data_IF_625630099353
#
_entry.id   IF_625630099353
#
_cell.length_a   1.000
_cell.length_b   1.000
_cell.length_c   1.000
_cell.angle_alpha   90.00
_cell.angle_beta   90.00
_cell.angle_gamma   90.00
#
_symmetry.space_group_name_H-M   'P 1'
#
loop_
_entity.id
_entity.type
_entity.pdbx_description
1 polymer ?
#
# COMPACT_ATOMS: atom_id res chain seq x y z
N UNK A 1 -15.39 -26.41 48.94
CA UNK A 1 -14.50 -25.66 49.59
C UNK A 1 -13.56 -25.94 48.03
N UNK A 2 -14.01 -25.06 46.85
CA UNK A 2 -12.90 -25.11 45.77
C UNK A 2 -12.69 -23.80 45.51
N UNK A 3 -10.85 -23.67 45.68
CA UNK A 3 -10.60 -22.60 44.97
C UNK A 3 -10.63 -21.33 43.99
N UNK A 4 -11.18 -20.29 44.12
CA UNK A 4 -10.93 -19.41 43.15
C UNK A 4 -9.26 -19.30 43.01
N UNK A 5 -8.83 -19.55 41.56
CA UNK A 5 -7.49 -19.24 41.13
C UNK A 5 -7.60 -18.10 40.64
N UNK A 6 -6.27 -17.06 41.11
CA UNK A 6 -6.01 -15.70 40.74
C UNK A 6 -5.81 -15.41 39.05
N UNK A 7 -6.58 -14.81 38.57
CA UNK A 7 -6.10 -14.62 36.74
C UNK A 7 -5.24 -13.33 37.05
N UNK A 8 -3.85 -13.78 36.65
CA UNK A 8 -2.75 -12.19 36.79
C UNK A 8 -3.37 -11.53 35.48
N UNK A 9 -3.73 -10.37 35.29
CA UNK A 9 -3.63 -9.13 34.48
C UNK A 9 -1.98 -9.20 33.27
N UNK A 10 -2.35 -9.94 32.16
CA UNK A 10 -0.97 -9.19 31.02
C UNK A 10 -1.50 -7.62 30.96
N UNK A 11 -0.44 -6.81 31.49
CA UNK A 11 -0.20 -5.16 31.50
C UNK A 11 0.30 -5.41 30.13
N UNK A 12 -0.40 -4.89 29.07
CA UNK A 12 0.00 -4.37 27.54
C UNK A 12 0.97 -3.27 27.47
N UNK A 13 1.86 -3.19 27.35
CA UNK A 13 3.25 -2.21 27.53
C UNK A 13 2.57 -1.83 26.20
N UNK A 14 1.24 -0.36 25.74
CA UNK A 14 1.39 0.68 24.78
C UNK A 14 3.01 0.99 23.88
N UNK A 15 3.55 0.95 23.00
CA UNK A 15 4.34 1.43 22.43
C UNK A 15 4.42 2.84 23.07
N UNK A 16 5.75 3.80 23.23
CA UNK A 16 5.65 5.24 23.24
C UNK A 16 5.15 6.00 22.44
N UNK A 17 4.13 6.42 22.74
CA UNK A 17 3.72 7.78 22.75
C UNK A 17 4.80 8.28 21.93
N UNK A 18 4.71 8.83 20.59
CA UNK A 18 5.87 9.82 20.20
C UNK A 18 5.25 11.40 20.54
N UNK A 19 5.85 11.82 21.71
CA UNK A 19 5.31 12.76 21.93
C UNK A 19 6.02 13.51 20.92
N UNK A 20 4.66 15.21 20.82
CA UNK A 20 5.19 15.74 19.58
C UNK A 20 6.09 16.69 20.01
N UNK A 21 7.22 16.57 19.30
CA UNK A 21 8.30 17.67 19.46
C UNK A 21 7.83 18.83 19.10
N UNK A 22 7.69 19.77 20.09
CA UNK A 22 7.24 20.73 20.36
C UNK A 22 8.62 21.80 19.47
N UNK A 23 8.00 22.57 17.85
CA UNK A 23 8.95 23.47 17.54
C UNK A 23 9.57 24.96 18.33
N UNK A 24 10.45 24.39 18.36
CA UNK A 24 11.58 25.61 18.75
C UNK A 24 10.56 27.51 19.12
N UNK A 25 11.03 28.10 19.70
CA UNK A 25 10.41 29.21 20.00
C UNK A 25 10.90 30.23 19.08
N UNK A 26 11.06 31.01 18.20
CA UNK A 26 10.74 31.67 17.37
C UNK A 26 11.57 33.20 18.20
N UNK A 27 12.85 33.76 18.02
CA UNK A 27 13.48 34.47 18.39
C UNK A 27 12.99 35.96 17.45
N UNK A 28 12.34 36.72 18.24
CA UNK A 28 11.75 37.79 18.54
C UNK A 28 12.68 38.55 17.90
N UNK A 29 12.36 39.69 17.00
CA UNK A 29 13.07 41.20 16.96
C UNK A 29 13.16 42.00 17.43
N UNK A 30 14.65 42.37 17.47
CA UNK A 30 15.19 43.95 17.94
C UNK A 30 15.50 44.17 18.62
N UNK A 31 17.07 44.73 18.91
CA UNK A 31 16.92 45.98 19.60
C UNK A 31 19.26 46.26 19.80
N UNK A 32 18.95 47.15 18.99
CA UNK A 32 20.38 47.98 19.15
C UNK A 32 20.22 49.17 20.92
N UNK A 33 20.94 49.64 20.76
CA UNK A 33 22.53 49.64 21.73
C UNK A 33 22.25 50.20 23.08
N UNK A 34 23.75 49.78 23.84
CA UNK A 34 24.30 50.75 24.73
C UNK A 34 25.81 50.05 25.03
N UNK A 35 26.62 51.51 25.01
CA UNK A 35 27.77 51.45 26.15
C UNK A 35 27.50 51.66 27.35
N UNK A 36 28.75 51.21 28.06
CA UNK A 36 29.60 52.30 28.96
C UNK A 36 30.73 51.63 29.51
N UNK A 37 31.41 52.13 28.93
CA UNK A 37 32.98 53.36 29.74
C UNK A 37 33.76 51.87 30.59
N UNK A 38 35.08 52.62 30.14
CA UNK A 38 36.13 52.53 31.50
C UNK A 38 36.72 51.27 32.27
N UNK A 39 37.91 50.77 32.58
CA UNK A 39 39.01 51.50 32.96
C UNK A 39 40.42 50.42 33.08
N UNK A 40 41.43 51.27 32.53
CA UNK A 40 42.47 51.42 33.25
C UNK A 40 43.56 50.55 33.29
N UNK A 41 44.92 50.64 33.30
CA UNK A 41 46.42 50.62 33.70
C UNK A 41 47.08 50.23 33.28
N UNK A 42 47.65 51.62 32.88
CA UNK A 42 49.05 51.69 33.55
C UNK A 42 50.64 50.65 32.80
N UNK A 43 51.30 51.36 32.13
CA UNK A 43 52.92 51.38 32.28
C UNK A 43 53.83 53.08 31.31
N UNK A 44 53.74 53.72 32.21
CA UNK A 44 55.25 54.73 32.11
C UNK A 44 56.26 54.22 31.70
N UNK A 45 57.59 55.04 31.97
CA UNK A 45 57.77 56.05 30.73
C UNK A 45 59.31 55.74 30.44
N UNK A 46 59.59 56.92 29.07
CA UNK A 46 61.41 57.18 29.72
C UNK A 46 61.28 57.87 28.55
N UNK A 47 61.86 59.43 29.66
CA UNK A 47 62.41 60.37 29.30
C UNK A 47 63.68 60.41 27.92
N UNK A 48 63.57 62.24 27.26
CA UNK A 48 65.19 62.44 27.32
C UNK A 48 64.37 64.23 26.36
N UNK A 49 64.67 64.96 26.97
CA UNK A 49 64.91 66.52 26.84
C UNK A 49 65.40 67.33 25.39
N UNK A 50 64.71 68.41 25.68
CA UNK A 50 64.93 69.81 25.57
C UNK A 50 65.77 70.45 24.02
N UNK A 51 64.78 71.33 23.66
CA UNK A 51 64.58 72.48 23.15
C UNK A 51 66.34 72.76 22.17
N UNK A 52 66.15 74.63 21.95
CA UNK A 52 64.97 74.97 20.82
C UNK A 52 65.73 75.53 19.62
N UNK A 53 65.03 76.40 19.14
CA UNK A 53 65.36 77.80 18.25
C UNK A 53 65.29 77.37 16.86
N UNK A 54 63.86 78.03 16.71
CA UNK A 54 63.17 79.29 15.48
C UNK A 54 64.87 79.11 14.30
N UNK A 55 64.08 79.39 13.34
CA UNK A 55 64.23 80.03 12.06
C UNK A 55 63.50 79.76 10.90
N UNK A 56 62.58 80.91 10.15
CA UNK A 56 62.42 81.51 9.30
C UNK A 56 61.37 81.04 8.36
N UNK A 57 60.74 81.92 7.78
CA UNK A 57 59.49 81.97 7.25
C UNK A 57 59.06 80.79 5.76
N UNK A 58 60.16 79.96 5.93
CA UNK A 58 60.47 78.76 4.67
C UNK A 58 59.92 77.41 5.22
N UNK A 59 59.54 77.58 6.88
CA UNK A 59 59.15 76.37 7.54
C UNK A 59 57.66 76.54 7.49
N UNK A 60 57.01 77.85 7.41
CA UNK A 60 55.35 77.65 7.04
C UNK A 60 55.08 77.52 5.48
N UNK A 61 56.00 77.80 4.53
CA UNK A 61 55.44 77.34 3.39
C UNK A 61 55.69 75.48 3.52
N UNK A 62 56.45 75.53 3.38
CA UNK A 62 57.09 73.90 3.62
C UNK A 62 55.79 73.08 4.52
N UNK A 63 55.52 74.08 6.01
CA UNK A 63 54.63 72.94 6.67
C UNK A 63 53.21 73.01 5.83
N UNK A 64 52.55 74.27 4.76
CA UNK A 64 51.81 73.85 4.51
C UNK A 64 51.38 72.77 3.09
N UNK A 65 52.77 73.31 2.22
CA UNK A 65 52.63 71.96 1.37
C UNK A 65 52.82 70.59 1.92
N UNK A 66 53.40 70.24 3.40
CA UNK A 66 53.58 69.28 3.85
C UNK A 66 51.90 68.84 4.67
N UNK A 67 51.16 69.71 5.15
CA UNK A 67 49.93 68.92 5.33
C UNK A 67 49.10 69.73 4.07
N UNK A 68 49.40 69.89 2.59
CA UNK A 68 48.53 69.16 1.46
C UNK A 68 48.98 67.89 0.90
N UNK A 69 49.97 68.06 1.08
CA UNK A 69 50.93 66.52 0.67
C UNK A 69 50.31 65.77 1.65
N UNK A 70 49.95 65.68 3.01
CA UNK A 70 49.48 65.18 4.09
C UNK A 70 47.81 64.60 3.78
N UNK A 71 47.09 65.55 3.26
CA UNK A 71 45.89 65.48 3.45
C UNK A 71 45.42 65.01 1.75
N UNK A 72 46.40 65.20 0.78
CA UNK A 72 46.27 64.42 -0.35
C UNK A 72 46.43 62.84 -0.32
N UNK A 73 47.89 63.16 0.34
CA UNK A 73 47.66 61.38 0.91
C UNK A 73 46.51 60.80 1.45
N UNK A 74 46.17 61.34 2.66
CA UNK A 74 44.70 61.05 3.41
C UNK A 74 43.64 61.10 2.74
N UNK A 75 43.35 61.78 1.53
CA UNK A 75 42.71 61.75 0.18
C UNK A 75 42.77 60.39 -0.71
N UNK A 76 44.15 60.21 -1.16
CA UNK A 76 44.41 59.17 -1.74
C UNK A 76 44.55 57.65 -1.17
N UNK A 77 44.64 57.85 0.33
CA UNK A 77 44.55 56.56 0.98
C UNK A 77 42.72 55.90 1.22
N UNK A 78 42.30 57.19 1.36
CA UNK A 78 41.10 57.11 1.60
C UNK A 78 39.96 56.62 0.41
N UNK A 79 40.14 56.88 -0.67
CA UNK A 79 39.63 56.72 -1.73
C UNK A 79 40.21 55.22 -2.35
N UNK A 80 41.15 54.41 -1.71
CA UNK A 80 41.82 53.25 -1.51
C UNK A 80 41.08 53.06 -0.83
N UNK A 81 40.96 52.88 0.51
CA UNK A 81 40.04 52.46 1.36
C UNK A 81 38.95 51.92 1.43
N UNK A 82 38.18 52.62 0.59
CA UNK A 82 36.74 52.62 0.25
C UNK A 82 36.13 51.68 -1.07
N UNK A 83 37.37 51.28 -2.26
CA UNK A 83 36.89 50.29 -2.95
C UNK A 83 37.74 48.77 -2.21
N UNK A 84 38.80 49.37 -1.41
CA UNK A 84 38.97 47.67 -1.01
C UNK A 84 37.74 46.86 0.03
N UNK A 85 36.88 47.70 1.06
CA UNK A 85 36.08 47.60 1.81
C UNK A 85 35.06 46.63 0.85
N UNK A 86 34.78 47.82 -0.09
CA UNK A 86 33.25 47.38 -0.87
C UNK A 86 33.51 45.89 -1.88
N UNK A 87 34.55 45.57 -2.09
CA UNK A 87 35.20 43.95 -2.67
C UNK A 87 35.26 42.87 -1.40
N UNK A 88 35.35 43.41 -0.15
CA UNK A 88 35.22 42.33 0.77
C UNK A 88 33.93 41.95 1.17
N UNK A 89 33.19 42.90 1.38
CA UNK A 89 31.69 42.83 1.35
C UNK A 89 30.78 42.20 0.39
N UNK A 90 31.48 42.45 -0.71
CA UNK A 90 30.73 41.30 -1.91
C UNK A 90 31.37 39.79 -2.12
N UNK A 91 32.45 39.64 -1.58
CA UNK A 91 33.34 38.38 -1.31
C UNK A 91 32.45 37.82 -0.24
N UNK A 92 32.12 37.91 1.02
CA UNK A 92 31.24 37.72 2.17
C UNK A 92 29.98 37.04 1.30
N UNK A 93 29.58 38.06 0.88
CA UNK A 93 28.04 37.92 0.07
C UNK A 93 27.86 36.56 -0.39
N UNK A 94 28.87 36.62 -1.35
CA UNK A 94 29.05 35.15 -2.17
C UNK A 94 29.73 34.28 -1.59
N UNK A 95 30.33 33.53 -0.56
CA UNK A 95 30.51 32.82 0.31
C UNK A 95 29.79 32.68 1.27
N UNK A 96 28.52 33.87 1.91
CA UNK A 96 27.22 32.88 2.28
C UNK A 96 25.87 32.85 1.60
N UNK A 97 26.39 32.84 0.60
CA UNK A 97 25.49 32.59 -0.72
C UNK A 97 25.39 31.38 -1.22
N UNK A 98 26.67 31.15 -1.48
CA UNK A 98 27.56 29.62 -1.64
C UNK A 98 27.00 28.76 -0.56
N UNK A 99 27.68 29.20 1.07
CA UNK A 99 27.62 28.21 2.31
C UNK A 99 25.78 27.97 2.38
N UNK A 100 24.79 28.74 1.76
CA UNK A 100 23.31 28.60 1.71
C UNK A 100 22.58 27.20 0.81
N UNK A 101 23.68 27.57 -0.45
CA UNK A 101 23.00 26.58 -1.65
C UNK A 101 23.98 25.17 -1.29
N UNK A 102 24.74 25.38 -0.62
CA UNK A 102 25.44 23.63 -0.11
C UNK A 102 25.37 23.52 0.91
N UNK A 103 24.30 24.53 1.96
CA UNK A 103 23.83 23.83 2.72
C UNK A 103 22.06 23.18 2.24
N UNK A 104 21.51 23.82 1.69
CA UNK A 104 20.23 23.72 0.86
C UNK A 104 20.36 22.60 0.31
N UNK A 105 21.52 22.08 -0.85
CA UNK A 105 21.54 20.77 -1.72
C UNK A 105 21.97 19.59 -0.54
N UNK A 106 22.36 20.21 0.24
CA UNK A 106 22.82 19.16 1.45
C UNK A 106 21.44 18.72 2.11
N UNK A 107 20.96 19.59 2.29
CA UNK A 107 19.57 19.33 2.56
C UNK A 107 18.21 18.35 2.19
N UNK A 108 18.30 19.04 0.81
CA UNK A 108 17.12 18.29 -0.32
C UNK A 108 18.01 16.33 -0.45
N UNK A 109 19.11 16.80 -0.36
CA UNK A 109 19.76 14.91 -0.54
C UNK A 109 19.45 13.83 0.50
N UNK A 110 19.71 14.88 2.23
CA UNK A 110 19.40 13.83 3.14
C UNK A 110 17.62 13.81 3.28
N UNK A 111 16.77 14.39 2.55
CA UNK A 111 15.18 14.16 2.38
C UNK A 111 15.30 13.45 1.64
N UNK A 112 15.40 13.53 0.61
CA UNK A 112 15.17 12.16 -0.45
C UNK A 112 15.93 10.68 0.20
N UNK A 113 17.13 10.66 0.63
CA UNK A 113 17.84 9.41 1.15
C UNK A 113 16.91 9.14 2.67
N UNK A 114 16.40 10.13 3.26
CA UNK A 114 15.41 9.68 4.70
C UNK A 114 13.97 9.20 4.06
N UNK A 115 13.40 9.72 2.91
CA UNK A 115 12.05 9.29 2.28
C UNK A 115 12.39 7.94 1.29
N UNK A 116 13.21 7.32 1.03
CA UNK A 116 13.65 6.38 0.10
C UNK A 116 13.74 5.29 1.56
N UNK A 117 14.70 5.40 2.95
CA UNK A 117 14.88 4.76 3.60
C UNK A 117 13.81 4.36 4.18
N UNK A 118 12.63 5.32 4.53
CA UNK A 118 11.11 5.21 4.90
C UNK A 118 10.18 3.92 3.85
N UNK A 119 10.46 4.68 2.61
CA UNK A 119 9.65 3.52 2.07
C UNK A 119 9.71 2.39 1.59
N UNK A 120 11.48 1.91 2.10
CA UNK A 120 12.23 0.34 1.99
C UNK A 120 11.57 -0.05 3.33
N UNK A 121 11.43 0.37 4.46
CA UNK A 121 10.89 0.17 5.51
C UNK A 121 10.09 -0.42 6.11
N UNK A 122 9.22 0.87 4.93
CA UNK A 122 7.34 0.25 5.13
C UNK A 122 7.23 -1.07 3.78
N UNK A 123 8.24 -0.89 3.03
CA UNK A 123 8.09 -2.44 1.87
C UNK A 123 8.55 -3.79 2.69
N UNK A 124 9.65 -3.58 3.55
CA UNK A 124 10.18 -4.76 4.84
C UNK A 124 9.38 -5.53 5.48
N UNK A 125 8.50 -4.00 5.99
CA UNK A 125 7.46 -4.48 7.20
C UNK A 125 6.42 -5.35 6.40
N UNK A 126 5.66 -4.83 5.04
CA UNK A 126 4.80 -4.95 4.82
C UNK A 126 4.98 -6.37 4.22
N UNK A 127 6.37 -6.82 3.52
CA UNK A 127 6.75 -7.87 3.53
C UNK A 127 6.52 -9.05 4.46
N UNK A 128 6.87 -9.03 5.56
CA UNK A 128 6.98 -9.79 6.79
C UNK A 128 5.66 -9.67 7.25
N UNK A 129 5.10 -8.92 7.52
CA UNK A 129 3.60 -8.82 7.85
C UNK A 129 2.55 -10.36 6.82
N UNK A 130 2.96 -10.01 5.80
CA UNK A 130 2.48 -11.02 4.75
C UNK A 130 3.04 -12.10 4.72
N UNK A 131 4.10 -12.32 5.15
CA UNK A 131 4.69 -13.43 5.23
C UNK A 131 4.58 -13.93 6.67
N UNK A 132 4.42 -13.63 8.12
CA UNK A 132 3.61 -13.79 9.03
C UNK A 132 2.83 -14.25 8.96
N UNK A 133 1.61 -13.54 7.90
CA UNK A 133 0.09 -14.47 8.06
C UNK A 133 0.28 -15.57 7.01
N UNK A 134 0.84 -15.57 6.09
CA UNK A 134 0.70 -16.72 5.05
C UNK A 134 1.41 -17.86 5.27
N UNK A 135 1.71 -18.17 6.96
CA UNK A 135 2.65 -18.78 7.73
C UNK A 135 1.53 -19.51 8.36
N UNK A 136 0.08 -18.78 8.86
CA UNK A 136 -0.56 -18.85 9.72
C UNK A 136 -2.19 -19.43 8.92
N UNK A 137 -1.97 -18.65 7.77
CA UNK A 137 -3.34 -18.93 7.03
C UNK A 137 -3.93 -19.64 6.69
N UNK A 138 -4.74 -20.79 6.82
CA UNK A 138 -5.41 -22.26 6.12
C UNK A 138 -6.85 -22.03 5.83
N UNK A 139 -7.04 -22.89 5.20
CA UNK A 139 -8.72 -23.42 4.52
C UNK A 139 -8.74 -24.07 5.64
N UNK A 140 -9.73 -24.23 6.35
CA UNK A 140 -10.66 -25.22 7.08
C UNK A 140 -11.08 -26.45 6.22
N UNK A 141 -11.76 -27.47 7.31
CA UNK A 141 -12.23 -28.40 6.23
C UNK A 141 -13.23 -28.08 5.17
N UNK A 142 -13.17 -28.22 4.25
CA UNK A 142 -14.27 -28.13 3.08
C UNK A 142 -15.61 -28.75 3.25
N UNK A 143 -16.27 -27.79 2.77
CA UNK A 143 -17.95 -27.68 2.94
C UNK A 143 -18.52 -28.35 1.52
N UNK A 144 -19.05 -29.49 1.43
CA UNK A 144 -20.18 -29.82 0.23
C UNK A 144 -21.41 -28.88 0.31
N UNK A 145 -21.07 -28.00 -0.82
CA UNK A 145 -22.88 -27.37 -0.69
C UNK A 145 -23.71 -27.92 -1.41
N UNK A 146 -23.30 -27.95 -3.07
CA UNK A 146 -24.46 -28.06 -3.68
C UNK A 146 -24.08 -28.63 -5.21
N UNK A 147 -24.63 -29.15 -5.78
CA UNK A 147 -24.26 -29.75 -7.67
C UNK A 147 -24.92 -28.91 -7.97
N UNK A 148 -24.03 -27.94 -9.25
CA UNK A 148 -24.53 -26.92 -9.81
C UNK A 148 -24.72 -27.44 -11.53
N UNK A 149 -23.89 -28.95 -11.45
CA UNK A 149 -24.28 -29.24 -12.88
C UNK A 149 -24.09 -30.63 -12.42
N UNK A 150 -24.24 -31.44 -14.08
CA UNK A 150 -23.58 -33.02 -13.89
C UNK A 150 -21.78 -33.03 -14.09
N UNK A 151 -22.11 -33.61 -12.74
CA UNK A 151 -20.44 -34.17 -12.41
C UNK A 151 -19.60 -32.47 -11.45
N UNK A 152 -20.26 -31.82 -11.75
CA UNK A 152 -19.94 -30.07 -11.63
C UNK A 152 -20.59 -29.96 -9.58
N UNK A 153 -19.72 -30.19 -8.49
CA UNK A 153 -20.14 -29.61 -7.19
C UNK A 153 -18.98 -28.46 -7.20
N UNK A 154 -19.99 -27.83 -6.08
CA UNK A 154 -19.59 -26.22 -5.40
C UNK A 154 -19.11 -27.12 -4.35
N UNK A 155 -17.79 -26.43 -3.42
CA UNK A 155 -17.91 -26.72 -2.00
C UNK A 155 -17.14 -25.43 -1.54
N UNK A 156 -17.06 -25.09 -0.32
CA UNK A 156 -16.75 -24.25 0.69
C UNK A 156 -16.14 -24.26 1.49
N UNK A 157 -15.40 -23.17 1.83
CA UNK A 157 -14.43 -23.64 2.72
C UNK A 157 -14.28 -22.17 3.95
N UNK A 158 -14.09 -22.34 5.28
CA UNK A 158 -13.49 -20.95 6.01
C UNK A 158 -11.71 -20.87 6.33
N UNK A 159 -11.85 -19.58 5.82
CA UNK A 159 -10.45 -19.06 6.02
C UNK A 159 -9.77 -18.88 7.47
N UNK A 160 -8.72 -19.46 7.90
CA UNK A 160 -8.54 -19.37 9.67
C UNK A 160 -7.56 -18.72 9.69
N UNK A 161 -7.56 -18.07 11.22
CA UNK A 161 -6.16 -17.57 11.74
C UNK A 161 -6.09 -16.01 10.81
N UNK A 162 -7.31 -15.33 10.47
CA UNK A 162 -7.07 -14.16 10.20
C UNK A 162 -7.06 -13.06 10.82
N UNK A 163 -6.14 -11.76 10.86
CA UNK A 163 -6.15 -10.85 12.30
C UNK A 163 -6.85 -10.05 11.83
N UNK A 164 -7.96 -9.18 12.57
CA UNK A 164 -8.73 -8.73 12.15
C UNK A 164 -8.99 -7.33 11.75
N UNK A 165 -8.29 -6.45 12.10
CA UNK A 165 -7.86 -5.00 11.45
C UNK A 165 -7.45 -4.33 10.55
N UNK A 166 -7.07 -4.50 9.45
CA UNK A 166 -5.92 -3.66 8.77
C UNK A 166 -5.88 -4.67 7.44
N UNK A 167 -6.23 -5.81 7.56
CA UNK A 167 -5.78 -7.03 6.56
C UNK A 167 -6.24 -6.85 5.23
N UNK A 168 -5.60 -7.26 3.97
CA UNK A 168 -6.68 -7.23 2.50
C UNK A 168 -6.69 -8.74 2.55
N UNK A 169 -7.97 -9.47 3.45
CA UNK A 169 -8.23 -10.54 2.98
C UNK A 169 -8.51 -11.23 1.73
N UNK A 170 -9.38 -10.14 0.60
CA UNK A 170 -9.39 -10.62 -0.62
C UNK A 170 -8.52 -11.41 -0.90
N UNK A 171 -7.61 -10.86 -1.25
CA UNK A 171 -5.65 -11.09 -1.94
C UNK A 171 -5.51 -12.65 -1.05
N UNK A 172 -5.08 -12.85 0.00
CA UNK A 172 -5.24 -14.31 0.42
C UNK A 172 -6.11 -15.01 0.70
N UNK A 173 -7.70 -15.13 0.29
CA UNK A 173 -8.86 -15.96 -0.02
C UNK A 173 -8.05 -16.20 -1.78
N UNK A 174 -8.14 -14.94 -2.81
CA UNK A 174 -7.88 -15.66 -4.12
C UNK A 174 -6.27 -16.59 -4.12
N UNK A 175 -5.26 -15.78 -3.43
CA UNK A 175 -3.97 -16.92 -3.22
C UNK A 175 -3.84 -18.24 -3.07
N UNK A 176 -4.71 -18.49 -1.80
CA UNK A 176 -4.15 -19.68 -1.17
C UNK A 176 -5.11 -20.54 -1.89
N UNK A 177 -4.30 -21.79 -2.28
CA UNK A 177 -5.03 -23.08 -2.37
C UNK A 177 -5.51 -23.66 -1.47
N UNK A 178 -6.50 -24.73 -2.35
CA UNK A 178 -7.17 -26.29 -1.53
C UNK A 178 -7.41 -26.99 -1.99
N UNK A 179 -6.47 -28.20 -1.52
CA UNK A 179 -6.78 -29.47 -2.28
C UNK A 179 -7.92 -30.20 -2.07
N UNK A 180 -8.87 -30.64 -3.51
CA UNK A 180 -9.97 -31.43 -3.52
C UNK A 180 -9.65 -31.99 -4.37
N UNK A 181 -10.26 -33.40 -4.31
CA UNK A 181 -9.30 -34.71 -4.70
C UNK A 181 -8.53 -34.70 -5.39
N UNK A 182 -7.38 -34.59 -4.76
CA UNK A 182 -6.21 -34.89 -5.19
C UNK A 182 -5.65 -33.54 -6.09
N UNK A 183 -6.75 -32.42 -5.80
CA UNK A 183 -5.94 -31.63 -7.08
C UNK A 183 -6.01 -30.26 -6.18
N UNK A 184 -4.94 -29.13 -6.25
CA UNK A 184 -4.47 -27.70 -5.50
C UNK A 184 -5.44 -27.09 -6.63
N UNK A 185 -6.67 -26.25 -6.37
CA UNK A 185 -7.29 -25.06 -6.78
C UNK A 185 -7.29 -23.88 -5.83
N UNK A 186 -7.05 -22.85 -6.66
CA UNK A 186 -7.86 -21.64 -6.48
C UNK A 186 -8.79 -21.84 -6.07
N UNK A 187 -9.13 -20.66 -4.83
CA UNK A 187 -10.84 -20.29 -4.99
C UNK A 187 -11.66 -19.83 -6.17
N UNK A 188 -12.46 -19.86 -6.39
CA UNK A 188 -13.51 -19.49 -7.59
C UNK A 188 -14.05 -18.13 -7.20
N UNK A 189 -14.24 -17.71 -5.90
CA UNK A 189 -14.80 -16.42 -5.71
C UNK A 189 -14.76 -16.74 -3.91
N UNK A 190 -14.68 -15.32 -3.28
CA UNK A 190 -14.15 -14.88 -2.04
C UNK A 190 -15.58 -14.03 -1.28
N UNK A 191 -15.97 -14.29 0.02
CA UNK A 191 -16.62 -13.96 0.50
C UNK A 191 -16.66 -13.44 1.78
N UNK A 192 -17.01 -12.43 1.92
CA UNK A 192 -17.03 -12.04 3.78
C UNK A 192 -18.46 -11.71 4.53
N UNK A 193 -18.82 -13.06 5.26
CA UNK A 193 -19.97 -12.94 5.59
C UNK A 193 -19.81 -12.54 7.43
N UNK A 194 -19.97 -11.58 7.71
CA UNK A 194 -19.93 -11.48 9.26
C UNK A 194 -18.21 -10.84 9.77
N UNK A 195 -17.36 -11.08 9.13
CA UNK A 195 -16.24 -10.75 9.53
C UNK A 195 -15.33 -12.66 9.21
N UNK A 196 -16.33 -13.46 8.80
CA UNK A 196 -16.21 -14.44 8.43
C UNK A 196 -15.71 -14.89 6.72
N UNK A 197 -14.36 -14.96 6.09
CA UNK A 197 -13.71 -15.07 5.30
C UNK A 197 -14.08 -16.81 4.38
N UNK A 198 -14.79 -16.72 3.51
CA UNK A 198 -15.19 -17.66 3.12
C UNK A 198 -14.63 -18.13 1.46
N UNK A 199 -14.03 -18.87 1.21
CA UNK A 199 -13.53 -19.60 -0.35
C UNK A 199 -14.60 -20.21 -0.65
N UNK A 200 -14.64 -19.97 -2.12
CA UNK A 200 -15.72 -21.03 -2.91
C UNK A 200 -15.09 -21.79 -4.13
N UNK A 201 -15.23 -22.85 -4.50
CA UNK A 201 -14.39 -23.89 -5.79
C UNK A 201 -15.53 -24.82 -6.19
N UNK A 202 -15.77 -24.99 -7.53
CA UNK A 202 -15.99 -24.94 -8.66
C UNK A 202 -15.60 -26.19 -8.60
N UNK A 203 -15.64 -27.65 -8.69
CA UNK A 203 -15.31 -28.91 -8.85
C UNK A 203 -15.75 -30.02 -10.01
N UNK A 204 -15.33 -29.71 -10.97
CA UNK A 204 -15.67 -30.99 -12.08
C UNK A 204 -15.67 -32.65 -12.18
N UNK A 205 -16.12 -33.68 -12.66
CA UNK A 205 -15.68 -35.07 -12.12
C UNK A 205 -16.56 -35.72 -10.71
N UNK A 206 -17.13 -34.87 -10.25
CA UNK A 206 -17.16 -35.21 -8.53
C UNK A 206 -18.70 -36.37 -9.07
N UNK A 207 -18.42 -37.45 -8.45
CA UNK A 207 -19.40 -38.62 -8.89
C UNK A 207 -20.49 -38.53 -7.96
N UNK A 208 -20.15 -37.87 -6.92
CA UNK A 208 -21.75 -37.41 -6.23
C UNK A 208 -22.59 -36.71 -6.91
N UNK A 209 -22.27 -35.83 -7.56
CA UNK A 209 -23.21 -35.10 -8.55
C UNK A 209 -23.30 -35.40 -9.96
N UNK A 210 -23.73 -36.87 -10.10
CA UNK A 210 -24.23 -37.85 -11.12
C UNK A 210 -25.79 -38.26 -11.00
N UNK A 211 -26.64 -37.75 -10.96
CA UNK A 211 -27.52 -37.73 -11.55
C UNK A 211 -28.17 -38.41 -12.83
N UNK A 212 -29.14 -39.23 -12.64
CA UNK A 212 -29.53 -40.16 -14.38
C UNK A 212 -30.58 -40.27 -14.58
N UNK A 213 -31.20 -40.55 -15.58
CA UNK A 213 -32.50 -40.55 -16.46
C UNK A 213 -32.94 -41.66 -16.36
N UNK A 214 -34.51 -42.12 -15.94
CA UNK A 214 -35.36 -42.81 -15.85
C UNK A 214 -36.26 -43.49 -16.61
N UNK A 215 -37.24 -43.94 -16.71
CA UNK A 215 -38.43 -44.02 -17.61
C UNK A 215 -38.27 -43.25 -18.85
N UNK A 216 -37.40 -43.77 -19.49
CA UNK A 216 -37.48 -43.23 -20.77
C UNK A 216 -38.54 -43.51 -21.71
N UNK A 217 -39.13 -42.88 -22.55
CA UNK A 217 -40.68 -42.32 -23.70
C UNK A 217 -39.90 -42.19 -24.74
N UNK A 218 -40.48 -42.75 -25.61
CA UNK A 218 -40.75 -42.11 -27.16
C UNK A 218 -42.19 -41.40 -27.37
N UNK A 219 -42.46 -40.29 -27.31
CA UNK A 219 -43.92 -39.72 -27.41
C UNK A 219 -44.43 -39.91 -29.04
N UNK A 220 -43.29 -40.05 -30.42
CA UNK A 220 -43.63 -40.07 -31.32
C UNK A 220 -43.32 -38.27 -32.13
N UNK A 221 -44.20 -38.35 -33.08
CA UNK A 221 -43.63 -36.82 -33.87
C UNK A 221 -44.86 -35.85 -32.79
N UNK A 222 -43.49 -34.32 -32.86
CA UNK A 222 -44.30 -33.51 -32.45
C UNK A 222 -45.91 -33.01 -33.00
N UNK A 223 -45.61 -32.65 -34.44
CA UNK A 223 -46.57 -32.67 -34.76
C UNK A 223 -46.47 -33.46 -36.53
N UNK A 224 -47.37 -33.57 -37.06
CA UNK A 224 -47.41 -33.54 -38.72
C UNK A 224 -46.89 -33.06 -39.40
N UNK A 225 -45.64 -33.73 -40.27
CA UNK A 225 -44.51 -32.99 -41.41
C UNK A 225 -44.05 -31.87 -40.70
N UNK A 226 -44.07 -31.75 -39.17
CA UNK A 226 -42.95 -31.18 -38.31
C UNK A 226 -41.30 -31.87 -37.97
N UNK A 227 -40.96 -32.83 -38.62
CA UNK A 227 -39.90 -33.74 -39.17
C UNK A 227 -39.26 -33.66 -37.47
N UNK A 228 -39.70 -33.28 -36.35
CA UNK A 228 -39.17 -33.45 -34.90
C UNK A 228 -39.87 -34.79 -34.11
N UNK A 229 -39.27 -35.77 -33.77
CA UNK A 229 -39.44 -36.62 -32.99
C UNK A 229 -39.18 -35.97 -31.30
N UNK A 230 -40.27 -36.64 -30.36
CA UNK A 230 -40.04 -36.54 -28.97
C UNK A 230 -39.92 -37.21 -28.44
N UNK A 231 -39.03 -37.18 -27.73
CA UNK A 231 -38.42 -38.19 -26.54
C UNK A 231 -38.76 -37.52 -24.70
N UNK A 232 -39.21 -38.39 -24.04
CA UNK A 232 -38.73 -38.04 -22.27
C UNK A 232 -38.20 -38.70 -21.46
N UNK A 233 -38.00 -38.36 -20.28
CA UNK A 233 -37.56 -39.00 -19.20
C UNK A 233 -37.15 -38.41 -17.95
N UNK A 234 -37.79 -39.23 -16.78
CA UNK A 234 -37.40 -38.93 -15.18
C UNK A 234 -36.33 -38.79 -15.09
N UNK A 235 -35.70 -37.53 -14.61
CA UNK A 235 -34.56 -37.29 -13.89
C UNK A 235 -34.41 -38.10 -12.58
N UNK A 236 -33.85 -38.80 -11.85
CA UNK A 236 -33.51 -39.28 -10.54
C UNK A 236 -32.23 -39.74 -9.95
N UNK A 237 -32.07 -39.43 -8.21
CA UNK A 237 -31.10 -39.25 -8.26
C UNK A 237 -30.10 -38.06 -7.56
N UNK A 238 -30.96 -36.55 -7.59
CA UNK A 238 -30.89 -35.61 -7.64
C UNK A 238 -30.23 -35.04 -6.19
N UNK A 239 -29.18 -34.61 -5.53
CA UNK A 239 -28.52 -34.56 -4.42
C UNK A 239 -29.37 -33.84 -3.86
N UNK A 240 -29.55 -34.03 -2.69
CA UNK A 240 -30.27 -32.90 -1.65
C UNK A 240 -29.61 -31.35 -1.41
N UNK A 241 -30.39 -30.09 -1.83
CA UNK A 241 -30.30 -29.21 -1.81
C UNK A 241 -29.24 -28.58 -2.91
N UNK A 242 -29.54 -29.46 -4.05
CA UNK A 242 -29.12 -29.21 -5.32
C UNK A 242 -30.32 -28.81 -6.20
N UNK A 243 -30.52 -28.14 -7.38
CA UNK A 243 -31.08 -27.45 -8.28
C UNK A 243 -31.86 -28.48 -9.29
N UNK A 244 -32.68 -29.45 -9.29
CA UNK A 244 -32.93 -30.08 -9.89
C UNK A 244 -33.07 -30.02 -11.69
N UNK A 245 -33.52 -28.45 -11.45
CA UNK A 245 -33.48 -28.41 -13.48
C UNK A 245 -32.40 -27.83 -13.81
N UNK A 246 -31.77 -27.47 -13.18
CA UNK A 246 -29.90 -27.00 -13.37
C UNK A 246 -29.25 -28.34 -14.00
N UNK A 247 -29.09 -29.97 -12.73
CA UNK A 247 -29.06 -30.85 -13.17
C UNK A 247 -29.54 -31.69 -14.34
N UNK A 248 -31.11 -31.24 -14.96
CA UNK A 248 -31.60 -31.62 -15.43
C UNK A 248 -30.43 -31.08 -16.65
N UNK A 249 -30.67 -30.23 -17.04
CA UNK A 249 -30.10 -29.41 -18.10
C UNK A 249 -28.54 -29.94 -18.30
N UNK A 250 -27.94 -30.45 -17.58
CA UNK A 250 -26.44 -30.66 -17.85
C UNK A 250 -26.51 -32.28 -17.68
N UNK A 251 -27.16 -33.01 -17.55
CA UNK A 251 -27.01 -34.75 -17.06
C UNK A 251 -27.08 -35.17 -18.91
N UNK A 252 -25.98 -36.08 -18.87
CA UNK A 252 -26.30 -36.44 -20.80
C UNK A 252 -27.08 -37.63 -20.57
N UNK A 253 -27.29 -37.91 -21.27
CA UNK A 253 -28.42 -39.44 -22.27
C UNK A 253 -28.08 -40.07 -23.03
N UNK A 254 -28.15 -41.55 -22.83
CA UNK A 254 -28.25 -42.11 -24.39
C UNK A 254 -29.07 -42.81 -24.46
N UNK A 255 -29.79 -42.49 -25.74
CA UNK A 255 -31.22 -43.16 -26.12
C UNK A 255 -30.90 -43.04 -27.94
N UNK A 256 -31.80 -44.35 -28.26
CA UNK A 256 -32.03 -44.66 -29.76
C UNK A 256 -30.11 -44.34 -30.02
N UNK A 257 -29.74 -45.36 -29.37
CA UNK A 257 -28.30 -45.60 -29.75
C UNK A 257 -27.13 -44.43 -30.02
N UNK A 258 -27.82 -43.35 -29.72
CA UNK A 258 -27.26 -41.89 -29.56
C UNK A 258 -26.75 -41.50 -28.15
N UNK A 259 -25.72 -40.26 -27.99
CA UNK A 259 -25.66 -39.52 -26.84
C UNK A 259 -25.94 -38.30 -27.30
N UNK A 260 -26.57 -37.74 -25.86
CA UNK A 260 -27.24 -36.09 -26.23
C UNK A 260 -26.38 -35.57 -24.45
N UNK A 261 -25.95 -35.04 -24.92
CA UNK A 261 -24.99 -34.20 -23.91
C UNK A 261 -25.78 -33.35 -23.30
N UNK A 262 -27.44 -32.69 -23.34
CA UNK A 262 -28.34 -32.44 -22.50
C UNK A 262 -29.77 -32.93 -23.24
N UNK A 263 -30.71 -32.27 -22.16
CA UNK A 263 -32.13 -32.21 -23.34
C UNK A 263 -32.53 -30.76 -23.42
N UNK A 264 -33.25 -31.14 -24.52
CA UNK A 264 -33.73 -30.03 -25.09
C UNK A 264 -34.37 -28.92 -24.09
N UNK A 265 -35.15 -28.86 -23.33
CA UNK A 265 -35.57 -29.00 -22.45
C UNK A 265 -35.79 -29.37 -21.03
N UNK A 266 -36.59 -29.08 -19.58
CA UNK A 266 -36.39 -29.47 -18.55
C UNK A 266 -37.62 -28.88 -17.91
N UNK A 267 -38.43 -29.58 -17.23
CA UNK A 267 -39.90 -29.15 -16.82
C UNK A 267 -40.23 -30.05 -15.53
N UNK A 268 -40.66 -29.36 -14.32
CA UNK A 268 -41.27 -29.64 -12.95
C UNK A 268 -42.23 -29.40 -13.04
N UNK A 269 -42.99 -31.19 -12.23
CA UNK A 269 -44.08 -30.87 -12.46
C UNK A 269 -44.30 -32.02 -10.82
N UNK A 270 -45.04 -31.45 -9.94
CA UNK A 270 -45.35 -31.89 -8.33
C UNK A 270 -44.06 -32.74 -7.70
N UNK A 271 -42.62 -31.74 -7.74
CA UNK A 271 -41.82 -32.17 -7.61
C UNK A 271 -40.95 -33.81 -8.10
N UNK A 272 -41.78 -34.02 -9.59
CA UNK A 272 -40.75 -34.63 -10.61
C UNK A 272 -39.89 -33.82 -11.29
N UNK A 273 -39.15 -33.96 -12.13
CA UNK A 273 -38.16 -33.22 -13.15
C UNK A 273 -38.25 -34.71 -14.63
N UNK A 274 -38.60 -33.88 -15.55
CA UNK A 274 -38.87 -34.35 -16.96
C UNK A 274 -38.03 -34.01 -17.84
N UNK A 275 -37.15 -34.58 -18.13
CA UNK A 275 -36.25 -33.84 -19.64
C UNK A 275 -37.03 -34.38 -20.36
N UNK A 276 -37.07 -33.22 -21.80
CA UNK A 276 -37.49 -33.33 -23.06
C UNK A 276 -36.33 -33.63 -24.15
N UNK A 277 -36.91 -34.44 -24.92
CA UNK A 277 -35.61 -33.70 -26.24
C UNK A 277 -36.54 -33.82 -27.34
N UNK A 278 -36.13 -32.72 -28.33
CA UNK A 278 -36.84 -32.62 -29.71
C UNK A 278 -35.47 -33.20 -30.71
N UNK A 279 -35.56 -34.12 -31.66
CA UNK A 279 -34.67 -34.85 -32.32
C UNK A 279 -35.07 -34.69 -33.91
N UNK A 280 -34.46 -34.19 -35.07
CA UNK A 280 -34.46 -34.35 -36.04
C UNK A 280 -34.87 -35.87 -36.72
N UNK A 281 -36.31 -36.34 -37.73
CA UNK A 281 -36.91 -37.39 -37.56
C UNK A 281 -37.35 -37.13 -38.95
N UNK A 282 -36.79 -37.60 -40.17
CA UNK A 282 -37.53 -37.24 -41.79
C UNK A 282 -38.98 -38.23 -41.72
N UNK A 283 -38.97 -39.46 -40.71
CA UNK A 283 -40.21 -40.08 -40.62
C UNK A 283 -41.24 -39.28 -40.16
N UNK A 284 -41.15 -38.02 -39.20
CA UNK A 284 -42.20 -37.26 -39.15
C UNK A 284 -41.69 -35.69 -40.26
#
# INVERSE_FOLDING_TARGET
MLSLGVFKSLEYHLPPSYDAVTPPPSPTQTRHPVYPVHDASDDEPFYIKDEPLTRSRIVKALAGLLVAFLLSHILHAGLRTSGCESTIEKQREREVQHARQTQELEWTHLVEQTRLQERLLEYEWKRREEEQERRGLRWDAPLAVKCSAYGVREYRSRLLNIVPYRYNWQDHCEEIPLTLHGQSLKTSRCENESGVVWGYWTVENDPLCAPYFTEWTDTGCTANGSRLRRASALLDGIPAGSDGLDLCASTPFNFWSKEFHRPTRCTEKRGVIIAHWEVEDASC
#
